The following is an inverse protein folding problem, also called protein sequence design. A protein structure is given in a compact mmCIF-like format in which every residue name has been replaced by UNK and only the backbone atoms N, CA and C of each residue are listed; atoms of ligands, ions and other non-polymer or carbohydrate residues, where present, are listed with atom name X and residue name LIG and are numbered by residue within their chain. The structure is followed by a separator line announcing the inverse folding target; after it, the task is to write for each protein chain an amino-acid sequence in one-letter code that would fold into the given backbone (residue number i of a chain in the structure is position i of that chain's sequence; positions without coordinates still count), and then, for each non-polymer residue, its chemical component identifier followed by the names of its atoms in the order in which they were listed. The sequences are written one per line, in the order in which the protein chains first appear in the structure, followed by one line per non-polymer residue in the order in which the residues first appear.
data_IF_202015525074
#
_entry.id   IF_202015525074
#
_cell.length_a   1.000
_cell.length_b   1.000
_cell.length_c   1.000
_cell.angle_alpha   90.00
_cell.angle_beta   90.00
_cell.angle_gamma   90.00
#
_symmetry.space_group_name_H-M   'P 1'
#
loop_
_entity.id
_entity.type
_entity.pdbx_description
1 polymer ?
#
# COMPACT_ATOMS: atom_id res chain seq x y z
N UNK A 1 -14.31 14.58 17.10
CA UNK A 1 -12.98 13.93 16.39
C UNK A 1 -12.77 14.84 14.83
N UNK A 2 -13.91 15.89 14.16
CA UNK A 2 -13.86 16.34 13.09
C UNK A 2 -12.41 17.46 13.31
N UNK A 3 -12.58 17.93 14.60
CA UNK A 3 -11.68 19.02 15.15
C UNK A 3 -10.38 18.73 15.39
N UNK A 4 -10.29 17.65 15.73
CA UNK A 4 -8.70 17.21 15.64
C UNK A 4 -8.08 16.55 14.43
N UNK A 5 -8.83 16.53 13.27
CA UNK A 5 -8.59 16.04 11.81
C UNK A 5 -8.56 17.84 11.14
N UNK A 6 -8.80 18.97 11.62
CA UNK A 6 -9.14 19.66 11.12
C UNK A 6 -7.47 20.42 11.57
N UNK A 7 -7.41 20.10 12.96
CA UNK A 7 -6.10 21.19 13.73
C UNK A 7 -4.84 19.90 13.26
N UNK A 8 -4.75 19.20 11.81
CA UNK A 8 -3.78 18.68 11.47
C UNK A 8 -3.33 16.96 12.57
N UNK A 9 -4.22 16.99 13.54
CA UNK A 9 -4.20 15.83 14.37
C UNK A 9 -4.48 14.46 13.30
N UNK A 10 -3.23 13.82 13.63
CA UNK A 10 -3.40 12.27 12.98
C UNK A 10 -2.90 11.09 13.78
N UNK A 11 -3.32 9.48 13.73
CA UNK A 11 -2.61 8.99 14.63
C UNK A 11 -1.21 8.18 14.60
N UNK A 12 -1.02 8.22 15.58
CA UNK A 12 0.59 7.49 16.14
C UNK A 12 0.98 6.35 15.04
N UNK A 13 1.98 6.34 14.55
CA UNK A 13 2.49 5.42 13.63
C UNK A 13 2.35 4.31 15.20
N UNK A 14 2.13 3.09 14.61
CA UNK A 14 2.65 2.00 15.45
C UNK A 14 4.01 1.85 15.45
N UNK A 15 4.10 1.25 16.61
CA UNK A 15 6.09 1.19 17.37
C UNK A 15 6.54 0.15 16.54
N UNK A 16 7.50 -0.16 16.06
CA UNK A 16 8.24 -1.05 15.29
C UNK A 16 7.61 -1.10 13.81
N UNK A 17 7.04 0.06 13.22
CA UNK A 17 6.62 -0.10 11.48
C UNK A 17 7.77 0.17 11.34
N UNK A 18 8.19 -0.53 10.10
CA UNK A 18 9.22 0.17 9.14
C UNK A 18 9.57 1.74 8.57
N UNK A 19 10.45 1.86 8.70
CA UNK A 19 10.26 3.38 8.23
C UNK A 19 9.83 3.89 6.73
N UNK A 20 9.98 3.05 5.99
CA UNK A 20 9.50 3.28 4.71
C UNK A 20 8.34 3.17 4.74
N UNK A 21 7.49 2.17 5.55
CA UNK A 21 6.21 1.89 5.76
C UNK A 21 5.46 3.47 6.52
N UNK A 22 6.23 3.74 7.32
CA UNK A 22 5.76 5.03 8.27
C UNK A 22 5.97 6.10 7.91
N UNK A 23 6.93 6.50 6.43
CA UNK A 23 6.87 7.59 5.57
C UNK A 23 5.40 7.50 4.31
N UNK A 24 5.63 6.73 4.04
CA UNK A 24 3.88 6.37 3.04
C UNK A 24 2.78 6.97 3.92
N UNK A 25 2.62 6.14 4.77
CA UNK A 25 1.36 6.20 5.48
C UNK A 25 1.29 7.97 5.96
N UNK A 26 2.48 8.46 6.11
CA UNK A 26 2.74 10.07 6.74
C UNK A 26 2.01 11.17 5.13
N UNK A 27 2.98 10.57 4.37
CA UNK A 27 2.48 10.78 2.83
C UNK A 27 0.93 11.26 2.29
N UNK A 28 0.37 10.19 2.45
CA UNK A 28 -1.07 9.43 2.44
C UNK A 28 -1.69 10.41 3.40
N UNK A 29 -1.23 10.51 4.51
CA UNK A 29 -2.39 11.43 5.74
C UNK A 29 -1.86 12.89 5.54
N UNK A 30 -1.43 13.35 4.75
CA UNK A 30 -1.38 14.70 4.70
C UNK A 30 -1.94 15.68 4.51
N UNK A 31 -2.35 16.89 5.31
CA UNK A 31 -3.27 17.74 5.33
C UNK A 31 -2.90 18.19 3.92
N UNK A 32 -2.19 18.59 3.07
CA UNK A 32 -1.87 19.04 1.61
C UNK A 32 -2.15 18.26 0.89
N UNK A 33 -3.45 18.63 0.12
CA UNK A 33 -3.54 17.95 -1.15
C UNK A 33 -2.93 17.28 -1.50
N UNK A 34 -2.30 18.36 -2.38
CA UNK A 34 -1.31 17.91 -3.40
C UNK A 34 0.32 17.12 -2.55
N UNK A 35 0.40 17.06 -1.55
CA UNK A 35 0.97 16.18 -0.69
C UNK A 35 0.99 14.71 -0.71
N UNK A 36 -0.10 14.47 -1.04
CA UNK A 36 -1.21 12.95 -1.09
C UNK A 36 -0.68 12.39 -2.35
N UNK A 37 0.10 11.28 -2.29
CA UNK A 37 0.39 10.70 -3.73
C UNK A 37 -1.26 10.21 -4.36
N UNK A 38 -1.17 9.88 -5.52
CA UNK A 38 -2.19 9.16 -6.25
C UNK A 38 -1.93 7.86 -5.80
N UNK A 39 -3.11 7.01 -5.98
CA UNK A 39 -3.30 5.52 -5.41
C UNK A 39 -2.25 4.37 -6.25
N UNK A 40 -1.50 4.85 -7.70
CA UNK A 40 -0.79 4.19 -8.60
C UNK A 40 0.56 4.49 -7.84
N UNK A 41 1.11 5.47 -7.45
CA UNK A 41 2.20 5.73 -6.58
C UNK A 41 2.18 4.98 -5.24
N UNK A 42 1.50 4.74 -4.81
CA UNK A 42 1.02 4.17 -3.33
C UNK A 42 0.80 2.45 -3.48
N UNK A 43 0.33 1.87 -4.70
CA UNK A 43 0.60 0.52 -5.28
C UNK A 43 2.05 0.44 -5.30
N UNK A 44 2.80 1.69 -6.52
CA UNK A 44 3.55 1.22 -6.60
C UNK A 44 4.96 0.93 -5.38
N UNK A 45 5.18 1.90 -4.68
CA UNK A 45 5.88 2.54 -3.45
C UNK A 45 5.30 0.29 -2.26
N UNK A 46 4.32 0.31 -2.39
CA UNK A 46 3.89 -0.81 -1.47
C UNK A 46 4.62 -2.61 -2.39
N UNK A 47 4.12 -2.80 -3.43
CA UNK A 47 5.20 -3.25 -4.49
C UNK A 47 6.70 -3.29 -4.05
N UNK A 48 7.38 -2.30 -4.18
CA UNK A 48 8.86 -1.73 -3.29
C UNK A 48 8.94 -2.62 -2.05
N UNK A 49 8.27 -2.30 -1.44
CA UNK A 49 8.72 -1.99 0.26
C UNK A 49 8.31 -3.64 0.60
N UNK A 50 7.39 -4.16 0.01
CA UNK A 50 7.04 -5.52 -0.36
C UNK A 50 8.28 -7.06 -0.50
N UNK A 51 8.71 -6.10 -1.81
CA UNK A 51 9.94 -7.16 -2.10
C UNK A 51 11.19 -6.53 -1.36
N UNK A 52 11.75 -5.84 -0.69
CA UNK A 52 12.49 -5.39 0.27
C UNK A 52 12.31 -6.38 1.27
N UNK A 53 11.29 -6.69 1.69
CA UNK A 53 10.86 -7.49 3.26
C UNK A 53 11.74 -9.28 2.94
N UNK A 54 11.30 -9.34 1.71
CA UNK A 54 11.87 -10.83 1.11
C UNK A 54 12.87 -10.90 1.11
N UNK A 55 14.18 -9.72 1.11
CA UNK A 55 15.19 -10.24 0.85
C UNK A 55 16.10 -10.67 2.50
N UNK A 56 15.09 -9.81 3.65
CA UNK A 56 15.65 -9.96 5.38
C UNK A 56 15.41 -11.12 5.56
N UNK A 57 14.43 -12.43 4.88
CA UNK A 57 13.62 -13.35 5.20
C UNK A 57 14.63 -14.62 4.55
N UNK A 58 15.51 -14.56 4.17
CA UNK A 58 16.74 -15.54 3.30
C UNK A 58 16.94 -16.81 4.21
N UNK A 59 16.20 -17.30 4.80
CA UNK A 59 16.44 -18.34 5.84
C UNK A 59 15.32 -19.20 5.31
N UNK A 60 15.31 -19.36 3.71
CA UNK A 60 15.22 -21.07 3.24
C UNK A 60 13.13 -21.34 3.46
N UNK A 61 12.34 -20.47 2.25
CA UNK A 61 11.61 -20.48 2.17
C UNK A 61 10.71 -20.31 0.63
N UNK A 62 10.75 -21.17 -0.30
CA UNK A 62 10.18 -20.91 -1.86
C UNK A 62 9.26 -19.92 -1.85
N UNK A 63 9.86 -18.58 -2.73
CA UNK A 63 9.53 -17.42 -3.19
C UNK A 63 8.08 -17.78 -4.36
N UNK A 64 7.85 -18.83 -4.00
CA UNK A 64 6.98 -19.25 -5.67
C UNK A 64 5.26 -19.26 -4.77
N UNK A 65 5.13 -19.10 -3.72
CA UNK A 65 3.79 -19.37 -3.18
C UNK A 65 2.93 -18.06 -2.76
N UNK A 66 3.77 -17.02 -2.90
CA UNK A 66 3.27 -15.85 -2.64
C UNK A 66 2.89 -14.84 -3.83
N UNK A 67 3.53 -15.05 -5.16
CA UNK A 67 3.19 -14.10 -6.51
C UNK A 67 1.73 -14.85 -6.60
N UNK A 68 0.60 -15.50 -6.38
CA UNK A 68 0.16 -16.47 -6.83
C UNK A 68 -1.40 -15.23 -6.58
N UNK A 69 -1.17 -14.54 -5.41
CA UNK A 69 -2.67 -13.89 -4.79
C UNK A 69 -2.82 -12.54 -5.79
N UNK A 70 -1.79 -12.10 -6.53
CA UNK A 70 -2.40 -10.54 -6.86
C UNK A 70 -2.59 -10.46 -8.73
N UNK A 71 -2.07 -11.98 -9.29
CA UNK A 71 -2.67 -11.90 -10.49
C UNK A 71 -3.72 -12.42 -10.91
N UNK A 72 -4.73 -13.14 -9.99
CA UNK A 72 -6.32 -13.63 -10.19
C UNK A 72 -7.06 -12.82 -10.51
N UNK A 73 -7.02 -11.71 -10.03
CA UNK A 73 -8.19 -10.30 -10.00
C UNK A 73 -8.36 -9.60 -11.47
N UNK A 74 -7.09 -9.86 -12.29
CA UNK A 74 -7.12 -9.02 -13.49
C UNK A 74 -7.90 -10.11 -14.58
N UNK A 75 -8.18 -11.23 -14.42
CA UNK A 75 -9.11 -12.09 -15.39
C UNK A 75 -10.57 -12.29 -15.39
N UNK A 76 -11.15 -11.51 -14.20
CA UNK A 76 -12.72 -11.54 -13.93
C UNK A 76 -12.95 -10.69 -14.17
N UNK A 77 -12.93 -9.35 -15.36
CA UNK A 77 -13.59 -7.98 -15.48
C UNK A 77 -13.98 -7.70 -17.15
N UNK A 78 -13.44 -9.00 -17.80
CA UNK A 78 -13.76 -8.92 -19.01
C UNK A 78 -14.77 -9.34 -20.34
N UNK A 79 -15.85 -10.09 -19.08
CA UNK A 79 -17.45 -10.74 -19.36
C UNK A 79 -18.27 -9.80 -18.78
N UNK A 80 -18.60 -9.13 -19.17
CA UNK A 80 -20.09 -8.32 -19.27
C UNK A 80 -20.03 -7.34 -20.10
N UNK A 81 -19.52 -7.63 -21.43
CA UNK A 81 -20.26 -6.63 -22.57
C UNK A 81 -21.40 -7.52 -22.87
N UNK A 82 -22.37 -7.30 -22.48
CA UNK A 82 -23.81 -7.96 -22.73
C UNK A 82 -24.66 -6.47 -23.13
N UNK A 83 -24.86 -5.97 -24.78
CA UNK A 83 -26.01 -5.71 -24.80
C UNK A 83 -27.29 -5.63 -24.27
N UNK A 84 -27.68 -3.98 -24.04
CA UNK A 84 -28.76 -3.94 -24.61
C UNK A 84 -28.72 -1.87 -24.12
#
# INVERSE_FOLDING_TARGET
IIIKIALGGREKIVDNTPPNYANLIQKCWSTEQDQRPPLNEVLDELNKLSTETTILTSNNIETNAVRRRFRQRSILTEETHGTF
#
